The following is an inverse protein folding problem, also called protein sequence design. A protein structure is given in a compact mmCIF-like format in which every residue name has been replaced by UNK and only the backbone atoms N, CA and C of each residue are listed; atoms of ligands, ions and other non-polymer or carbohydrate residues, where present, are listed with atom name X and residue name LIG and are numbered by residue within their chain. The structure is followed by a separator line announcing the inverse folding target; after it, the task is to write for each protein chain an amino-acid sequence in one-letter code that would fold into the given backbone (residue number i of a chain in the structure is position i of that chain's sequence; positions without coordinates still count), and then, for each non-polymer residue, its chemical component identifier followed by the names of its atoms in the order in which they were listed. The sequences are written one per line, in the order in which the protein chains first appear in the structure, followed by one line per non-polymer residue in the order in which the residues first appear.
data_IF_321434160465
#
_entry.id   IF_321434160465
#
_cell.length_a   1.000
_cell.length_b   1.000
_cell.length_c   1.000
_cell.angle_alpha   90.00
_cell.angle_beta   90.00
_cell.angle_gamma   90.00
#
_symmetry.space_group_name_H-M   'P 1'
#
loop_
_entity.id
_entity.type
_entity.pdbx_description
1 polymer ?
#
# COMPACT_ATOMS: atom_id res chain seq x y z
N UNK A 1 5.04 12.04 -53.38
CA UNK A 1 4.23 12.18 -52.47
C UNK A 1 3.72 10.87 -51.61
N UNK A 2 3.86 10.05 -51.48
CA UNK A 2 3.13 8.79 -51.31
C UNK A 2 3.27 8.49 -49.81
N UNK A 3 4.41 9.00 -48.99
CA UNK A 3 4.83 8.24 -47.84
C UNK A 3 4.77 9.10 -46.49
N UNK A 4 3.96 10.46 -46.76
CA UNK A 4 3.59 11.21 -45.65
C UNK A 4 2.37 10.30 -45.00
N UNK A 5 1.28 9.85 -45.46
CA UNK A 5 0.28 9.25 -45.32
C UNK A 5 0.85 7.74 -44.04
N UNK A 6 1.69 7.40 -44.29
CA UNK A 6 2.14 6.28 -43.08
C UNK A 6 2.52 6.35 -42.05
N UNK A 7 3.10 7.58 -42.31
CA UNK A 7 4.06 8.08 -41.04
C UNK A 7 2.65 8.68 -39.89
N UNK A 8 1.61 9.20 -40.61
CA UNK A 8 0.96 9.87 -39.54
C UNK A 8 -0.39 8.30 -39.13
N UNK A 9 -0.65 7.27 -39.78
CA UNK A 9 -0.65 6.27 -39.15
C UNK A 9 0.19 5.35 -37.65
N UNK A 10 1.40 4.92 -38.08
CA UNK A 10 2.44 5.16 -37.43
C UNK A 10 1.72 5.75 -35.77
N UNK A 11 1.80 7.23 -36.06
CA UNK A 11 2.20 7.75 -34.94
C UNK A 11 0.68 7.80 -34.18
N UNK A 12 -0.61 7.25 -34.44
CA UNK A 12 -2.21 7.53 -33.84
C UNK A 12 -2.28 6.28 -32.89
N UNK A 13 -1.23 5.02 -33.50
CA UNK A 13 -1.38 4.17 -33.00
C UNK A 13 -0.36 3.57 -31.86
N UNK A 14 0.71 4.65 -31.62
CA UNK A 14 1.26 4.33 -30.71
C UNK A 14 0.83 5.25 -29.33
N UNK A 15 -0.02 6.59 -29.65
CA UNK A 15 0.18 7.66 -28.90
C UNK A 15 -1.15 6.95 -27.66
N UNK A 16 -2.16 5.81 -28.10
CA UNK A 16 -3.17 4.95 -27.50
C UNK A 16 -3.27 3.77 -26.16
N UNK A 17 -1.35 4.10 -26.62
CA UNK A 17 -0.91 2.22 -25.69
C UNK A 17 -0.66 2.92 -24.41
N UNK A 18 0.03 3.86 -24.36
CA UNK A 18 0.43 4.75 -22.88
C UNK A 18 -0.47 5.11 -21.98
N UNK A 19 -1.64 4.52 -21.64
CA UNK A 19 -2.96 4.76 -20.90
C UNK A 19 -2.37 3.84 -19.76
N UNK A 20 -1.90 3.98 -19.09
CA UNK A 20 -1.59 4.23 -17.47
C UNK A 20 -2.24 2.81 -17.38
N UNK A 21 -1.46 1.68 -17.47
CA UNK A 21 -1.71 0.12 -16.72
C UNK A 21 -1.52 1.00 -14.80
N UNK A 22 -2.35 0.41 -14.45
CA UNK A 22 -2.39 0.38 -13.21
C UNK A 22 -1.07 -0.58 -12.50
N UNK A 23 -0.23 0.64 -11.78
CA UNK A 23 0.96 -0.63 -11.30
C UNK A 23 0.75 -1.33 -10.23
N UNK A 24 0.14 -2.36 -10.38
CA UNK A 24 0.22 -3.41 -8.83
C UNK A 24 1.25 -4.49 -8.97
N UNK A 25 1.59 -4.62 -7.45
CA UNK A 25 2.43 -5.98 -7.05
C UNK A 25 1.53 -6.94 -5.93
N UNK A 26 1.89 -8.31 -5.96
CA UNK A 26 1.01 -9.17 -4.94
C UNK A 26 2.31 -9.30 -4.21
N UNK A 27 1.78 -9.41 -2.81
CA UNK A 27 3.37 -10.18 -1.87
C UNK A 27 2.00 -10.89 -0.61
N UNK A 28 3.02 -11.62 -0.31
CA UNK A 28 2.52 -12.45 1.03
C UNK A 28 3.06 -12.14 2.25
N UNK A 29 2.46 -11.88 3.42
CA UNK A 29 2.68 -11.39 4.73
C UNK A 29 1.58 -12.03 5.59
N UNK A 30 2.10 -11.94 6.96
CA UNK A 30 1.36 -13.03 8.16
C UNK A 30 1.47 -12.22 9.63
N UNK A 31 0.24 -10.90 9.58
CA UNK A 31 0.25 -9.95 10.32
C UNK A 31 0.01 -10.75 11.84
N UNK A 32 -0.95 -11.99 12.19
CA UNK A 32 -0.88 -12.79 13.26
C UNK A 32 0.82 -12.91 13.75
N UNK A 33 1.72 -13.32 12.82
CA UNK A 33 3.22 -13.89 13.29
C UNK A 33 3.83 -13.08 14.03
N UNK A 34 3.72 -11.21 13.00
CA UNK A 34 4.40 -10.32 13.59
C UNK A 34 3.66 -9.73 14.75
N UNK A 35 2.20 -9.99 14.59
CA UNK A 35 2.37 -9.57 15.92
C UNK A 35 2.63 -10.66 17.40
N UNK A 36 2.49 -11.72 17.26
CA UNK A 36 2.86 -12.87 18.19
C UNK A 36 4.78 -12.68 18.70
N UNK A 37 5.44 -12.65 16.85
CA UNK A 37 6.68 -12.40 17.54
C UNK A 37 7.30 -11.13 18.24
N UNK A 38 6.49 -10.28 18.35
CA UNK A 38 6.77 -8.61 19.05
C UNK A 38 6.01 -8.51 20.04
N UNK A 39 5.08 -9.46 20.59
CA UNK A 39 4.37 -9.30 21.76
C UNK A 39 3.45 -8.30 21.96
N UNK A 40 2.83 -7.41 20.92
CA UNK A 40 2.31 -6.18 20.49
C UNK A 40 0.95 -6.69 21.62
N UNK A 41 0.15 -7.72 21.53
CA UNK A 41 -0.99 -7.21 22.60
C UNK A 41 -0.35 -7.08 24.07
N UNK A 42 0.05 -7.24 24.31
CA UNK A 42 0.99 -7.21 25.81
C UNK A 42 1.81 -5.98 26.83
N UNK A 43 2.30 -4.89 25.47
CA UNK A 43 3.21 -3.92 25.37
C UNK A 43 2.87 -3.02 24.17
N UNK A 44 3.74 -1.95 24.47
CA UNK A 44 4.19 -0.97 23.70
C UNK A 44 5.74 -1.26 23.01
N UNK A 45 5.41 -1.12 22.35
CA UNK A 45 7.13 -1.33 21.36
C UNK A 45 7.79 0.20 20.79
N UNK A 46 8.78 0.66 21.18
CA UNK A 46 9.44 2.07 20.57
C UNK A 46 9.66 1.37 18.77
N UNK A 47 10.09 0.47 18.51
CA UNK A 47 9.98 -0.02 16.97
C UNK A 47 9.55 -1.59 16.86
N UNK A 48 9.21 -1.49 15.40
CA UNK A 48 8.74 -2.54 15.19
C UNK A 48 9.17 -2.44 13.65
N UNK A 49 9.64 -3.39 13.41
CA UNK A 49 10.25 -3.64 11.92
C UNK A 49 9.64 -4.77 11.14
N UNK A 50 8.88 -4.05 9.57
CA UNK A 50 8.24 -4.57 8.80
C UNK A 50 9.14 -4.97 7.29
N UNK A 51 9.64 -6.00 7.33
CA UNK A 51 9.86 -6.34 5.80
C UNK A 51 8.96 -6.73 4.95
N UNK A 52 8.25 -5.49 4.34
CA UNK A 52 7.10 -5.20 3.18
C UNK A 52 8.03 -5.32 1.65
N UNK A 53 7.21 -5.28 0.76
CA UNK A 53 7.65 -4.66 -0.93
C UNK A 53 7.52 -3.51 -1.02
N UNK A 54 7.63 -2.91 -2.54
CA UNK A 54 7.28 -1.31 -2.92
C UNK A 54 6.54 -1.46 -4.00
N UNK A 55 5.89 -0.57 -4.76
CA UNK A 55 4.99 -1.24 -6.02
C UNK A 55 5.91 -1.84 -7.07
N UNK A 56 7.43 -1.94 -7.48
CA UNK A 56 8.35 -2.55 -8.24
C UNK A 56 8.14 -3.86 -7.90
N UNK A 57 7.65 -4.55 -6.87
CA UNK A 57 8.61 -6.02 -5.87
C UNK A 57 9.82 -5.82 -4.81
N UNK A 58 10.01 -4.89 -4.80
CA UNK A 58 11.38 -4.61 -3.87
C UNK A 58 11.49 -4.79 -2.71
N UNK A 59 11.89 -5.55 -1.46
CA UNK A 59 11.78 -6.03 -0.87
C UNK A 59 12.36 -4.84 -0.13
N UNK A 60 11.37 -4.19 1.12
CA UNK A 60 12.01 -2.90 1.49
C UNK A 60 11.55 -3.22 3.20
N UNK A 61 12.49 -2.50 3.62
CA UNK A 61 12.74 -2.77 5.35
C UNK A 61 11.82 -1.24 5.67
N UNK A 62 11.23 -1.65 6.51
CA UNK A 62 10.34 -0.83 7.00
C UNK A 62 10.56 -0.83 8.44
N UNK A 63 11.12 0.65 9.48
CA UNK A 63 11.22 0.70 11.01
C UNK A 63 10.61 1.79 11.25
N UNK A 64 9.34 0.98 12.04
CA UNK A 64 7.64 1.62 12.09
C UNK A 64 7.85 1.61 13.96
N UNK A 65 7.30 2.83 14.34
CA UNK A 65 6.70 3.14 15.66
C UNK A 65 5.37 2.64 16.15
N UNK A 66 4.71 1.94 17.08
CA UNK A 66 3.88 1.07 17.46
C UNK A 66 3.20 3.15 17.81
N UNK A 67 2.05 3.24 17.14
CA UNK A 67 1.11 4.27 17.69
C UNK A 67 -0.23 3.82 18.03
N UNK A 68 -0.56 2.63 18.53
CA UNK A 68 -1.79 2.11 18.90
C UNK A 68 -1.94 2.32 20.11
N UNK A 69 -3.02 3.03 20.28
CA UNK A 69 -3.23 3.53 21.66
C UNK A 69 -3.95 2.31 22.89
N UNK A 70 -4.28 1.82 24.03
CA UNK A 70 -4.62 1.04 24.47
C UNK A 70 -5.68 0.53 24.38
N UNK A 71 -6.63 1.66 24.36
CA UNK A 71 -7.93 1.51 23.48
C UNK A 71 -8.47 0.42 22.36
N UNK A 72 -7.11 0.78 21.42
CA UNK A 72 -7.41 0.10 20.18
C UNK A 72 -6.31 -1.33 20.11
N UNK A 73 -5.47 -1.26 21.35
CA UNK A 73 -5.01 -2.65 21.40
C UNK A 73 -5.91 -3.52 22.06
N UNK A 74 -6.52 -3.19 23.02
CA UNK A 74 -7.71 -3.80 23.36
C UNK A 74 -9.45 -4.51 22.60
N UNK A 75 -9.34 -3.79 21.64
CA UNK A 75 -9.53 -3.72 20.21
C UNK A 75 -9.08 -5.00 18.93
N UNK A 76 -7.66 -5.58 19.48
CA UNK A 76 -6.59 -5.89 18.61
C UNK A 76 -7.12 -5.09 17.56
N UNK A 77 -6.25 -3.85 17.17
CA UNK A 77 -6.19 -2.94 16.39
C UNK A 77 -5.40 -2.78 16.63
N UNK A 78 -3.90 -2.68 15.58
CA UNK A 78 -2.65 -2.33 15.87
C UNK A 78 -2.10 -0.95 14.65
N UNK A 79 -2.09 0.15 15.26
CA UNK A 79 -1.19 1.13 13.90
C UNK A 79 -0.12 1.56 14.27
N UNK A 80 0.87 1.54 13.22
CA UNK A 80 2.13 2.17 12.72
C UNK A 80 2.28 2.85 11.91
N UNK A 81 3.20 3.64 12.49
CA UNK A 81 3.91 4.80 11.59
C UNK A 81 5.14 4.77 11.68
N UNK A 82 5.90 4.86 10.44
CA UNK A 82 7.26 5.17 10.05
C UNK A 82 8.03 5.21 8.37
N UNK A 83 8.64 4.88 8.87
CA UNK A 83 9.74 4.96 7.10
C UNK A 83 10.62 3.60 6.75
N UNK A 84 11.22 3.89 5.60
CA UNK A 84 11.86 2.92 5.26
C UNK A 84 13.92 3.23 5.87
N UNK A 85 14.21 1.96 5.46
CA UNK A 85 15.48 2.60 6.08
C UNK A 85 16.30 3.46 5.61
N UNK A 86 16.40 3.13 4.55
CA UNK A 86 16.98 4.77 3.46
C UNK A 86 16.04 5.85 3.50
N UNK A 87 15.04 6.19 4.43
CA UNK A 87 14.56 7.16 4.59
C UNK A 87 13.04 7.78 3.50
N UNK A 88 13.64 7.14 2.04
CA UNK A 88 12.29 7.48 0.91
C UNK A 88 11.58 7.24 1.33
N UNK A 89 10.37 6.03 1.75
CA UNK A 89 9.15 6.18 1.91
C UNK A 89 8.46 6.42 2.94
N UNK A 90 7.68 7.15 3.55
CA UNK A 90 7.03 7.77 4.81
C UNK A 90 6.04 6.56 4.66
N UNK A 91 5.59 5.58 5.82
CA UNK A 91 4.35 4.55 5.68
C UNK A 91 3.81 4.48 6.76
N UNK A 92 2.21 4.27 6.61
CA UNK A 92 1.49 4.11 7.74
C UNK A 92 0.84 2.40 7.64
N UNK A 93 0.97 1.77 8.30
CA UNK A 93 0.06 0.31 8.53
C UNK A 93 -0.96 0.47 10.08
N UNK A 94 -1.82 -0.39 9.24
CA UNK A 94 -3.11 -0.85 10.89
C UNK A 94 -3.21 -2.58 10.30
N UNK A 95 -3.18 -3.28 11.63
CA UNK A 95 -3.64 -4.55 11.34
C UNK A 95 -4.89 -4.58 12.09
N UNK A 96 -5.84 -4.86 11.57
CA UNK A 96 -7.12 -4.69 12.42
C UNK A 96 -8.03 -6.39 11.50
N UNK A 97 -8.56 -7.59 12.39
CA UNK A 97 -9.13 -8.58 12.61
C UNK A 97 -8.52 -9.47 11.57
N UNK A 98 -7.14 -9.09 11.89
CA UNK A 98 -5.68 -10.23 11.34
C UNK A 98 -5.62 -9.68 9.82
N UNK A 99 -5.88 -8.66 9.62
CA UNK A 99 -5.42 -7.99 8.15
C UNK A 99 -4.57 -6.95 8.17
N UNK A 100 -3.60 -6.71 7.33
CA UNK A 100 -2.96 -5.88 7.07
C UNK A 100 -3.55 -4.73 5.96
N UNK A 101 -3.77 -2.99 6.75
CA UNK A 101 -4.20 -2.40 5.33
C UNK A 101 -3.11 -1.57 5.84
N UNK A 102 -2.88 -0.11 4.93
CA UNK A 102 -1.70 1.02 5.34
C UNK A 102 -1.74 1.72 3.30
N UNK A 103 -0.76 2.54 3.58
CA UNK A 103 -0.15 3.37 2.32
C UNK A 103 1.17 3.68 2.69
N UNK A 104 1.72 4.02 1.44
CA UNK A 104 3.34 4.75 1.81
C UNK A 104 3.19 5.49 0.92
N UNK A 105 4.15 6.86 1.13
CA UNK A 105 4.74 8.19 0.45
C UNK A 105 5.71 7.72 -0.01
N UNK A 106 6.09 8.15 -1.41
CA UNK A 106 7.59 7.93 -1.83
C UNK A 106 7.24 9.41 -3.34
N UNK A 107 8.33 10.38 -3.24
CA UNK A 107 8.23 11.41 -3.97
C UNK A 107 6.87 11.82 -4.40
N UNK A 108 5.75 11.93 -3.01
CA UNK A 108 5.00 12.44 -3.21
C UNK A 108 3.63 11.66 -4.46
N UNK A 109 4.24 10.60 -4.23
CA UNK A 109 3.16 9.93 -4.84
C UNK A 109 2.64 8.68 -3.70
N UNK A 110 1.39 8.26 -3.77
CA UNK A 110 0.75 7.79 -2.29
C UNK A 110 0.36 6.12 -2.87
N UNK A 111 0.78 5.10 -2.62
CA UNK A 111 0.88 3.80 -2.53
C UNK A 111 -0.13 3.33 -1.62
N UNK A 112 -1.25 2.14 -2.14
CA UNK A 112 -1.95 1.76 -0.59
C UNK A 112 -1.83 -0.05 -0.76
N UNK A 113 -1.47 -0.74 0.78
CA UNK A 113 -1.99 -1.53 0.88
C UNK A 113 -3.13 -2.14 1.71
N UNK A 114 -3.46 -3.24 0.77
CA UNK A 114 -4.76 -3.91 1.14
C UNK A 114 -4.76 -5.43 0.81
N UNK A 115 -6.08 -6.14 1.30
CA UNK A 115 -6.03 -7.43 1.24
C UNK A 115 -6.21 -7.67 -0.52
N UNK A 116 -5.69 -8.76 -0.89
CA UNK A 116 -5.73 -9.11 -2.33
C UNK A 116 -6.95 -9.51 -2.80
N UNK A 117 -8.34 -9.84 -2.13
CA UNK A 117 -9.41 -10.67 -1.41
C UNK A 117 -10.22 -9.88 -0.19
N UNK A 118 -11.10 -9.57 0.07
CA UNK A 118 -11.79 -8.71 1.25
C UNK A 118 -11.45 -9.94 2.47
N UNK A 119 -11.45 -11.54 2.46
CA UNK A 119 -11.24 -12.19 3.61
C UNK A 119 -9.59 -13.01 3.55
N UNK A 120 -8.49 -12.34 2.85
CA UNK A 120 -7.60 -13.01 2.95
C UNK A 120 -6.40 -12.06 3.55
N UNK A 121 -6.38 -12.88 4.49
CA UNK A 121 -5.22 -12.69 5.53
C UNK A 121 -3.63 -12.52 5.29
N UNK A 122 -3.59 -13.26 4.15
CA UNK A 122 -2.27 -13.66 3.76
C UNK A 122 -1.64 -13.20 2.46
N UNK A 123 -2.36 -13.05 1.94
CA UNK A 123 -1.96 -12.24 0.19
C UNK A 123 -2.24 -10.84 0.35
N UNK A 124 -1.45 -9.99 -0.09
CA UNK A 124 -1.66 -8.21 0.18
C UNK A 124 -1.31 -7.85 -1.23
N UNK A 125 -2.12 -6.78 -2.18
CA UNK A 125 -1.47 -6.32 -3.08
C UNK A 125 -1.21 -5.15 -2.71
N UNK A 126 0.07 -4.10 -3.61
CA UNK A 126 0.45 -3.00 -3.20
C UNK A 126 -0.25 -2.08 -4.99
N UNK A 127 -0.91 -0.72 -4.79
CA UNK A 127 -1.23 -0.45 -6.00
C UNK A 127 -1.04 1.05 -5.71
N UNK A 128 -1.08 1.95 -6.97
CA UNK A 128 -1.36 3.56 -7.06
C UNK A 128 -2.85 3.73 -7.50
N UNK A 129 -3.61 4.24 -7.19
CA UNK A 129 -4.94 5.12 -7.61
C UNK A 129 -4.47 5.51 -8.90
N UNK A 130 -5.18 5.65 -9.87
CA UNK A 130 -4.86 6.44 -11.36
C UNK A 130 -5.29 7.38 -11.00
N UNK A 131 -4.35 8.50 -11.70
CA UNK A 131 -4.88 10.10 -11.05
C UNK A 131 -6.15 10.34 -11.61
N UNK A 132 -6.46 10.85 -10.32
CA UNK A 132 -7.68 11.66 -10.73
C UNK A 132 -8.51 12.26 -9.54
N UNK A 133 -9.32 12.98 -9.30
CA UNK A 133 -9.68 14.03 -7.99
C UNK A 133 -10.50 12.52 -7.72
N UNK A 134 -10.02 11.99 -6.64
CA UNK A 134 -10.40 11.11 -5.13
C UNK A 134 -10.65 11.94 -4.11
N UNK A 135 -11.39 12.66 -4.54
CA UNK A 135 -12.35 13.43 -3.00
C UNK A 135 -12.67 12.14 -1.98
N UNK A 136 -11.31 11.95 -1.28
CA UNK A 136 -11.60 11.53 -0.38
C UNK A 136 -12.43 11.54 1.23
N UNK A 137 -13.64 11.25 1.36
CA UNK A 137 -14.29 11.70 2.93
C UNK A 137 -15.97 11.92 1.76
N UNK A 138 -16.30 11.58 0.28
CA UNK A 138 -17.41 12.05 0.51
C UNK A 138 -18.52 11.12 0.87
N UNK A 139 -19.53 11.41 1.31
CA UNK A 139 -20.87 10.65 2.15
C UNK A 139 -21.49 9.13 1.00
N UNK A 140 -20.98 9.35 -0.22
CA UNK A 140 -21.33 8.41 -1.42
C UNK A 140 -20.58 6.99 -0.72
N UNK A 141 -19.46 7.47 0.09
CA UNK A 141 -18.61 5.61 0.52
C UNK A 141 -19.42 4.69 1.87
N UNK A 142 -20.40 5.63 1.81
CA UNK A 142 -20.96 4.75 3.30
C UNK A 142 -22.07 4.12 2.46
N UNK A 143 -22.65 4.06 1.15
CA UNK A 143 -24.13 3.55 0.80
C UNK A 143 -23.40 2.33 -0.10
N UNK A 144 -23.01 1.15 0.07
CA UNK A 144 -23.28 -0.06 -0.43
C UNK A 144 -23.54 -0.77 0.42
#
# INVERSE_FOLDING_TARGET
MKNTLLIFLLFTVFGTALRGQSRQFVFSFNPKKLIQDNKLDMSHKEEVIFNLYDIEGKETKYIMLDKTSDALRKAKIFTFKGKSEDGTKLMTLTIASGKLTGSYLENGKAYFIEPLKENCKKKYKIYSKPDGEYKVGQPIDFVK
#
